data_IF_155099074537
#
_entry.id   IF_155099074537
#
_cell.length_a   1.000
_cell.length_b   1.000
_cell.length_c   1.000
_cell.angle_alpha   90.00
_cell.angle_beta   90.00
_cell.angle_gamma   90.00
#
_symmetry.space_group_name_H-M   'P 1'
#
loop_
_entity.id
_entity.type
_entity.pdbx_description
1 polymer ?
#
# COMPACT_ATOMS: atom_id res chain seq x y z
N UNK A 1 11.80 2.61 15.61
CA UNK A 1 11.90 2.62 14.40
C UNK A 1 11.80 3.64 13.13
N UNK A 2 12.20 3.59 12.06
CA UNK A 2 12.88 4.82 11.20
C UNK A 2 11.93 3.72 9.87
N UNK A 3 11.22 3.88 9.84
CA UNK A 3 10.41 3.67 8.56
C UNK A 3 9.07 4.30 7.97
N UNK A 4 9.28 5.29 7.05
CA UNK A 4 8.78 6.44 5.95
C UNK A 4 7.49 5.82 6.19
N UNK A 5 7.19 5.04 6.26
CA UNK A 5 5.59 4.55 5.87
C UNK A 5 4.55 4.49 7.11
N UNK A 6 5.66 3.92 8.17
CA UNK A 6 4.52 4.38 9.39
C UNK A 6 4.92 5.79 9.79
N UNK A 7 5.95 6.96 9.01
CA UNK A 7 5.45 7.82 9.81
C UNK A 7 4.67 8.44 8.80
N UNK A 8 4.44 8.14 7.16
CA UNK A 8 3.00 8.49 6.48
C UNK A 8 1.66 8.12 7.25
N UNK A 9 1.47 7.01 7.62
CA UNK A 9 0.78 6.23 8.78
C UNK A 9 -0.09 7.25 10.03
N UNK A 10 0.87 7.71 10.26
CA UNK A 10 0.92 8.51 11.27
C UNK A 10 0.82 10.05 11.26
N UNK A 11 0.55 10.14 10.24
CA UNK A 11 0.43 11.86 9.58
C UNK A 11 1.82 12.65 9.79
N UNK A 12 3.05 12.48 10.15
CA UNK A 12 4.25 12.72 10.29
C UNK A 12 4.93 13.24 9.21
N UNK A 13 4.55 12.62 8.10
CA UNK A 13 5.53 12.67 7.12
C UNK A 13 4.17 13.31 5.90
N UNK A 14 3.41 14.21 4.94
CA UNK A 14 2.58 14.41 4.14
C UNK A 14 3.03 14.04 3.01
N UNK A 15 1.74 13.36 2.57
CA UNK A 15 1.57 12.27 1.04
C UNK A 15 0.27 12.98 0.56
N UNK A 16 0.02 12.53 -0.40
CA UNK A 16 -0.99 12.66 -1.53
C UNK A 16 -2.14 11.74 -1.47
N UNK A 17 -2.22 11.86 -0.15
CA UNK A 17 -3.54 10.81 0.65
C UNK A 17 -4.71 10.70 -0.24
N UNK A 18 -5.21 9.40 -1.15
CA UNK A 18 -6.65 9.32 -1.82
C UNK A 18 -7.07 8.30 -0.91
N UNK A 19 -6.99 8.16 0.00
CA UNK A 19 -7.80 6.84 1.28
C UNK A 19 -7.02 6.76 2.46
N UNK A 20 -7.95 6.67 3.45
CA UNK A 20 -7.38 6.58 4.84
C UNK A 20 -8.96 6.02 5.86
N UNK A 21 -8.45 4.76 6.47
CA UNK A 21 -9.72 4.76 7.61
C UNK A 21 -8.63 3.92 8.63
N UNK A 22 -9.08 3.17 9.77
CA UNK A 22 -8.48 2.92 10.98
C UNK A 22 -7.24 1.85 10.71
N UNK A 23 -7.25 1.17 9.77
CA UNK A 23 -6.09 0.65 9.35
C UNK A 23 -5.28 0.84 8.04
N UNK A 24 -6.05 1.09 7.39
CA UNK A 24 -5.01 0.81 6.06
C UNK A 24 -4.91 2.93 5.89
N UNK A 25 -3.92 3.16 4.62
CA UNK A 25 -4.01 4.36 3.83
C UNK A 25 -3.55 4.27 2.49
N UNK A 26 -3.75 5.02 2.13
CA UNK A 26 -3.47 4.77 0.86
C UNK A 26 -3.13 6.16 -0.16
N UNK A 27 -1.71 6.24 -0.50
CA UNK A 27 -0.87 7.29 -1.16
C UNK A 27 -0.24 7.51 -2.57
N UNK A 28 -0.58 8.68 -3.47
CA UNK A 28 0.45 8.46 -4.54
C UNK A 28 1.85 8.42 -4.30
N UNK A 29 2.51 7.44 -5.02
CA UNK A 29 3.92 7.52 -5.30
C UNK A 29 4.57 8.65 -5.63
N UNK A 30 5.21 8.95 -4.83
CA UNK A 30 6.31 10.11 -5.39
C UNK A 30 7.12 9.98 -6.56
N UNK A 31 7.48 8.63 -6.99
CA UNK A 31 8.25 8.19 -7.83
C UNK A 31 7.63 6.96 -8.76
N UNK A 32 6.12 8.11 -8.88
CA UNK A 32 5.48 6.76 -10.00
C UNK A 32 6.13 6.20 -11.30
N UNK A 33 5.70 5.19 -11.53
CA UNK A 33 6.15 3.95 -12.60
C UNK A 33 4.88 3.98 -14.09
N UNK A 34 4.20 4.59 -13.32
CA UNK A 34 2.84 4.53 -14.70
C UNK A 34 1.93 6.03 -14.49
N UNK A 35 1.08 6.18 -15.22
CA UNK A 35 -0.16 7.53 -15.00
C UNK A 35 -0.52 7.70 -13.63
N UNK A 36 -1.00 6.32 -13.68
CA UNK A 36 -1.41 6.10 -11.66
C UNK A 36 -0.49 4.88 -10.88
N UNK A 37 0.16 5.52 -10.01
CA UNK A 37 0.40 4.87 -9.39
C UNK A 37 0.30 5.24 -7.44
N UNK A 38 -0.11 4.34 -7.04
CA UNK A 38 -0.95 4.51 -5.86
C UNK A 38 -0.44 3.27 -5.03
N UNK A 39 -0.04 3.55 -3.48
CA UNK A 39 0.57 2.68 -2.67
C UNK A 39 -1.07 3.04 -1.70
N UNK A 40 -0.95 1.05 -1.27
CA UNK A 40 -2.14 1.06 -0.44
C UNK A 40 -1.19 0.38 0.89
N UNK A 41 -0.95 0.83 1.60
CA UNK A 41 -0.13 0.21 3.26
C UNK A 41 -0.92 -0.22 4.36
N UNK A 42 -0.91 -1.11 5.00
CA UNK A 42 -1.65 -0.91 6.25
C UNK A 42 -0.96 -0.04 7.54
N UNK A 43 -1.76 0.35 8.35
CA UNK A 43 -0.63 1.11 9.51
C UNK A 43 -0.13 -0.09 10.33
N UNK A 44 -0.75 -0.85 10.53
CA UNK A 44 0.62 -1.96 11.48
C UNK A 44 1.37 -2.05 10.74
N UNK A 45 2.45 -2.03 11.67
CA UNK A 45 4.20 -2.29 10.41
C UNK A 45 3.91 -3.92 10.90
N UNK A 46 3.85 -4.37 9.35
CA UNK A 46 4.39 -5.54 9.05
C UNK A 46 5.40 -5.49 7.71
N UNK A 47 6.95 -5.83 7.97
CA UNK A 47 7.25 -5.85 7.19
C UNK A 47 7.56 -6.41 5.22
N UNK A 48 6.53 -7.47 4.90
CA UNK A 48 6.83 -8.41 4.08
C UNK A 48 5.50 -9.63 4.03
N UNK A 49 5.27 -9.92 2.86
CA UNK A 49 4.24 -10.98 3.04
C UNK A 49 4.47 -12.12 3.85
N UNK A 50 6.05 -12.29 4.07
CA UNK A 50 6.67 -13.31 4.75
C UNK A 50 6.38 -13.24 6.19
N UNK A 51 6.59 -12.32 6.88
CA UNK A 51 5.79 -11.76 8.15
C UNK A 51 4.16 -11.98 8.68
N UNK A 52 3.44 -12.13 7.24
CA UNK A 52 1.72 -12.26 7.81
C UNK A 52 2.11 -13.63 8.84
N UNK A 53 1.01 -13.03 9.35
CA UNK A 53 0.42 -13.77 10.62
C UNK A 53 -1.35 -14.12 10.13
N UNK A 54 -1.92 -15.52 10.46
CA UNK A 54 -3.03 -15.84 10.23
C UNK A 54 -3.84 -14.76 11.19
N UNK A 55 -3.89 -14.12 12.06
CA UNK A 55 -4.65 -12.89 12.56
C UNK A 55 -4.76 -11.73 11.48
N UNK A 56 -3.53 -11.94 10.20
CA UNK A 56 -3.42 -10.59 9.50
C UNK A 56 -4.53 -10.91 8.17
N UNK A 57 -5.08 -11.94 8.34
CA UNK A 57 -6.04 -12.06 7.05
C UNK A 57 -7.15 -11.72 6.02
N UNK A 58 -7.65 -10.79 7.41
CA UNK A 58 -8.99 -9.69 6.84
C UNK A 58 -8.52 -8.64 6.87
N UNK A 59 -7.30 -8.43 6.98
CA UNK A 59 -6.56 -7.15 6.62
C UNK A 59 -6.31 -7.36 5.49
N UNK A 60 -5.59 -7.97 4.94
CA UNK A 60 -5.20 -8.62 3.40
C UNK A 60 -6.44 -8.39 2.59
N UNK A 61 -6.91 -9.03 3.28
CA UNK A 61 -8.40 -8.67 2.39
C UNK A 61 -8.88 -7.48 2.18
N UNK A 62 -8.74 -7.01 3.33
CA UNK A 62 -9.29 -5.31 3.11
C UNK A 62 -8.70 -4.51 1.70
N UNK A 63 -7.20 -4.45 2.28
CA UNK A 63 -6.34 -4.17 1.00
C UNK A 63 -6.59 -4.40 0.18
N UNK A 64 -6.94 -5.66 -0.53
CA UNK A 64 -7.27 -6.01 -1.62
C UNK A 64 -8.59 -5.04 -1.91
N UNK A 65 -9.51 -4.95 -1.56
CA UNK A 65 -10.51 -4.25 -1.39
C UNK A 65 -10.93 -3.20 -1.35
N UNK A 66 -9.96 -2.41 -0.54
CA UNK A 66 -9.78 -0.85 -1.03
C UNK A 66 -8.87 -0.82 -2.05
N UNK A 67 -8.33 -0.93 -2.87
CA UNK A 67 -7.51 -0.85 -4.24
C UNK A 67 -8.29 -1.09 -5.24
N UNK A 68 -9.31 -2.50 -5.02
CA UNK A 68 -10.31 -1.80 -5.86
C UNK A 68 -11.66 -0.61 -6.18
N UNK A 69 -12.31 -0.53 -4.98
CA UNK A 69 -12.57 0.98 -4.69
C UNK A 69 -12.07 2.06 -5.31
N UNK A 70 -10.53 2.28 -4.83
CA UNK A 70 -9.59 3.32 -5.18
C UNK A 70 -9.77 3.64 -6.87
N UNK A 71 -9.53 1.78 -7.43
CA UNK A 71 -9.82 2.01 -9.08
C UNK A 71 -11.21 2.47 -9.54
N UNK A 72 -12.03 2.11 -8.70
CA UNK A 72 -13.45 2.25 -9.55
C UNK A 72 -13.33 3.64 -9.11
N UNK A 73 -12.97 4.60 -8.65
CA UNK A 73 -13.63 5.86 -8.00
C UNK A 73 -12.78 6.65 -9.02
N UNK A 74 -11.06 5.97 -9.48
CA UNK A 74 -10.67 6.71 -10.39
C UNK A 74 -11.18 5.87 -11.95
N UNK A 75 -12.50 5.41 -11.99
CA UNK A 75 -12.88 5.06 -13.63
C UNK A 75 -11.31 4.40 -14.61
N UNK A 76 -10.94 3.71 -13.56
CA UNK A 76 -9.66 2.69 -13.99
C UNK A 76 -10.22 1.25 -14.81
N UNK A 77 -10.29 1.51 -16.13
CA UNK A 77 -10.87 0.45 -17.15
C UNK A 77 -9.94 -1.25 -16.68
N UNK A 78 -8.82 -0.77 -16.42
CA UNK A 78 -7.43 -1.95 -15.98
C UNK A 78 -6.82 -1.36 -15.25
N UNK A 79 -5.54 -2.57 -14.44
CA UNK A 79 -4.66 -1.90 -13.97
C UNK A 79 -4.47 -3.23 -13.36
N UNK A 80 -3.18 -2.97 -12.42
CA UNK A 80 -1.95 -4.60 -11.75
C UNK A 80 -1.96 -3.55 -10.75
N UNK A 81 -1.87 -5.10 -9.95
CA UNK A 81 -1.91 -4.79 -8.23
C UNK A 81 -0.59 -5.58 -8.21
N UNK A 82 0.84 -5.29 -7.69
CA UNK A 82 1.63 -5.90 -7.07
C UNK A 82 2.30 -5.55 -6.20
N UNK A 83 2.63 -6.73 -5.10
CA UNK A 83 3.07 -6.47 -4.01
C UNK A 83 4.49 -7.37 -3.83
N UNK A 84 5.80 -6.72 -3.71
CA UNK A 84 7.06 -7.08 -4.21
C UNK A 84 7.45 -7.75 -2.61
N UNK A 85 8.17 -8.84 -2.31
CA UNK A 85 8.24 -9.36 -1.60
C UNK A 85 9.53 -9.54 -0.67
N UNK A 86 10.23 -9.13 -0.25
CA UNK A 86 12.08 -9.03 -0.18
C UNK A 86 12.68 -8.21 -1.17
N UNK A 87 14.01 -7.95 -0.62
CA UNK A 87 15.12 -7.41 -1.85
C UNK A 87 15.23 -7.93 -3.00
N UNK A 88 15.24 -8.90 -2.94
CA UNK A 88 15.07 -10.19 -4.26
C UNK A 88 13.78 -9.98 -5.48
N UNK A 89 12.70 -9.72 -3.98
CA UNK A 89 11.54 -9.54 -5.40
C UNK A 89 11.32 -7.84 -5.52
N UNK A 90 12.07 -7.11 -5.44
CA UNK A 90 12.39 -5.79 -5.51
C UNK A 90 11.59 -4.63 -4.52
N UNK A 91 11.72 -5.49 -3.32
CA UNK A 91 10.67 -4.35 -2.10
C UNK A 91 11.97 -3.57 -1.98
N UNK A 92 11.66 -2.20 -1.51
CA UNK A 92 12.53 -1.69 -0.98
C UNK A 92 12.02 -0.97 -0.01
N UNK A 93 11.24 -0.68 0.50
CA UNK A 93 10.82 -0.21 1.73
C UNK A 93 10.00 -1.69 2.49
N UNK A 94 10.60 -1.47 3.97
CA UNK A 94 10.25 -2.90 4.66
C UNK A 94 9.13 -2.36 5.37
N UNK A 95 8.06 -2.50 4.49
CA UNK A 95 6.44 -2.29 5.00
C UNK A 95 5.87 -2.44 4.02
N UNK A 96 5.38 -3.64 4.55
CA UNK A 96 4.38 -4.20 3.20
C UNK A 96 3.34 -3.22 2.54
N UNK A 97 3.70 -3.30 0.93
CA UNK A 97 2.93 -2.30 0.32
C UNK A 97 2.30 -2.74 -1.16
N UNK A 98 1.37 -2.47 -1.51
CA UNK A 98 0.50 -2.76 -2.65
C UNK A 98 0.38 -1.58 -3.36
N UNK A 99 1.24 -1.90 -4.95
CA UNK A 99 0.99 -1.24 -5.73
C UNK A 99 -0.03 -1.54 -6.51
N UNK A 100 -0.86 -0.16 -6.92
CA UNK A 100 -1.28 -0.10 -7.95
C UNK A 100 -1.69 0.57 -9.32
N UNK A 101 -1.11 0.05 -10.13
CA UNK A 101 -0.45 0.73 -11.92
C UNK A 101 -1.21 0.76 -12.68
N UNK A 102 -1.89 1.51 -13.24
CA UNK A 102 -2.23 1.74 -14.90
C UNK A 102 -1.63 2.96 -15.25
#
# INVERSE_FOLDING_TARGET
MDCIFCKIAKGEIDSAKVFENDELVAFDDINPKAKTHILIIPKKHIESIKHLEEADKELIGELFLVAKKIAEEKNLQGYKLVINVGREGGQIVDHLHLHLLS
#
